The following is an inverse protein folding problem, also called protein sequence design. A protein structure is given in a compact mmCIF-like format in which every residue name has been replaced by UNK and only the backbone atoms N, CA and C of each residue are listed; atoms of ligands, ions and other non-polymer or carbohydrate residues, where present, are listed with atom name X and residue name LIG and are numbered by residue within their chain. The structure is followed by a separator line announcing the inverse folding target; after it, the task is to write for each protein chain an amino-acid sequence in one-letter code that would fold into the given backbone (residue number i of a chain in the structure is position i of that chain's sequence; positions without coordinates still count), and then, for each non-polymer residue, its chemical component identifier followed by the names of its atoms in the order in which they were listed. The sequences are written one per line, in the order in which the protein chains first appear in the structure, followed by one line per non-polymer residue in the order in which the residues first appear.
data_IF_850318007558
#
_entry.id   IF_850318007558
#
_cell.length_a   1.000
_cell.length_b   1.000
_cell.length_c   1.000
_cell.angle_alpha   90.00
_cell.angle_beta   90.00
_cell.angle_gamma   90.00
#
_symmetry.space_group_name_H-M   'P 1'
#
loop_
_entity.id
_entity.type
_entity.pdbx_description
1 polymer ?
#
# COMPACT_ATOMS: atom_id res chain seq x y z
N UNK A 1 -14.87 -21.71 25.74
CA UNK A 1 -15.90 -20.50 25.29
C UNK A 1 -16.30 -19.81 26.54
N UNK A 2 -15.16 -18.86 27.12
CA UNK A 2 -15.58 -17.63 28.16
C UNK A 2 -16.21 -16.49 27.93
N UNK A 3 -17.38 -16.42 28.06
CA UNK A 3 -17.99 -14.89 28.06
C UNK A 3 -17.92 -13.67 28.93
N UNK A 4 -17.10 -12.87 28.53
CA UNK A 4 -16.54 -11.81 29.46
C UNK A 4 -17.44 -9.79 29.00
N UNK A 5 -17.03 -9.43 30.34
CA UNK A 5 -17.78 -7.99 29.94
C UNK A 5 -16.81 -7.33 28.91
N UNK A 6 -17.05 -5.89 28.42
CA UNK A 6 -15.86 -4.86 27.81
C UNK A 6 -14.74 -4.34 28.97
N UNK A 7 -15.27 -4.40 29.95
CA UNK A 7 -14.41 -3.77 31.72
C UNK A 7 -13.43 -5.14 31.64
N UNK A 8 -13.70 -6.20 31.70
CA UNK A 8 -13.17 -7.78 31.95
C UNK A 8 -12.24 -7.64 30.58
N UNK A 9 -12.77 -7.27 29.46
CA UNK A 9 -11.65 -7.67 28.01
C UNK A 9 -10.72 -6.79 28.26
N UNK A 10 -11.03 -5.23 28.82
CA UNK A 10 -10.04 -4.11 29.08
C UNK A 10 -9.01 -4.21 30.07
N UNK A 11 -9.61 -4.71 30.95
CA UNK A 11 -8.68 -4.89 31.90
C UNK A 11 -7.62 -6.04 31.94
N UNK A 12 -8.01 -7.46 31.06
CA UNK A 12 -7.22 -8.51 30.72
C UNK A 12 -6.07 -7.88 29.29
N UNK A 13 -6.62 -7.11 28.62
CA UNK A 13 -6.03 -6.52 27.53
C UNK A 13 -4.89 -5.10 27.87
N UNK A 14 -4.88 -4.92 29.12
CA UNK A 14 -4.51 -3.67 29.89
C UNK A 14 -4.56 -2.23 29.31
N UNK A 15 -5.52 -2.26 28.25
CA UNK A 15 -6.05 -1.20 27.71
C UNK A 15 -7.14 -0.34 28.58
N UNK A 16 -7.33 0.78 27.78
CA UNK A 16 -8.51 2.10 28.56
C UNK A 16 -10.02 1.24 27.67
N UNK A 17 -11.03 1.50 28.74
CA UNK A 17 -12.66 0.95 28.38
C UNK A 17 -12.77 1.77 27.11
N UNK A 18 -12.22 2.65 26.86
CA UNK A 18 -12.61 3.68 25.42
C UNK A 18 -12.10 3.07 24.25
N UNK A 19 -10.74 2.31 24.18
CA UNK A 19 -10.31 1.15 23.28
C UNK A 19 -10.81 0.42 23.04
N UNK A 20 -11.60 -0.68 23.76
CA UNK A 20 -12.46 -1.54 23.70
C UNK A 20 -13.62 -1.32 22.66
N UNK A 21 -14.21 0.12 23.13
CA UNK A 21 -15.21 1.03 22.38
C UNK A 21 -14.86 0.65 21.09
N UNK A 22 -13.44 1.82 20.51
CA UNK A 22 -13.20 1.62 19.44
C UNK A 22 -13.04 0.41 18.81
N UNK A 23 -12.84 -0.62 19.49
CA UNK A 23 -12.90 -2.02 18.96
C UNK A 23 -14.42 -2.34 18.09
N UNK A 24 -15.10 -2.57 19.10
CA UNK A 24 -16.60 -2.10 18.88
C UNK A 24 -16.88 -1.74 17.97
N UNK A 25 -16.86 -0.14 17.75
CA UNK A 25 -16.85 0.36 16.67
C UNK A 25 -16.42 -0.42 15.08
N UNK A 26 -15.34 -0.76 15.14
CA UNK A 26 -14.69 -1.73 14.11
C UNK A 26 -14.61 -3.08 13.88
N UNK A 27 -16.02 -3.33 14.39
CA UNK A 27 -16.39 -4.71 14.28
C UNK A 27 -15.79 -5.69 15.07
N UNK A 28 -15.36 -5.71 16.17
CA UNK A 28 -15.03 -6.55 17.22
C UNK A 28 -16.64 -7.45 17.69
N UNK A 29 -15.96 -8.88 17.68
CA UNK A 29 -17.97 -9.47 17.87
C UNK A 29 -18.66 -9.08 19.55
N UNK A 30 -19.44 -9.00 19.44
CA UNK A 30 -20.55 -8.26 20.38
C UNK A 30 -21.66 -8.97 20.39
N UNK A 31 -22.36 -9.76 21.49
CA UNK A 31 -22.90 -10.50 21.06
C UNK A 31 -24.48 -9.70 21.88
N UNK A 32 -25.50 -10.29 21.18
CA UNK A 32 -26.77 -9.24 21.48
C UNK A 32 -27.10 -8.88 23.34
N UNK A 33 -26.35 -9.54 24.33
CA UNK A 33 -26.52 -9.09 25.44
C UNK A 33 -25.68 -8.22 25.81
N UNK A 34 -24.75 -7.36 24.76
CA UNK A 34 -23.58 -6.89 25.05
C UNK A 34 -22.53 -7.23 25.38
N UNK A 35 -22.44 -8.60 26.14
CA UNK A 35 -21.01 -9.11 26.54
C UNK A 35 -20.07 -9.84 25.39
N UNK A 36 -19.17 -10.50 25.51
CA UNK A 36 -18.38 -10.66 24.74
C UNK A 36 -17.37 -11.92 25.06
N UNK A 37 -17.74 -12.92 23.63
CA UNK A 37 -16.82 -14.07 24.05
C UNK A 37 -15.30 -13.76 23.55
N UNK A 38 -14.61 -14.17 24.83
CA UNK A 38 -13.01 -13.62 24.91
C UNK A 38 -12.47 -14.48 23.97
N UNK A 39 -12.69 -15.45 23.72
CA UNK A 39 -11.66 -16.39 22.54
C UNK A 39 -11.75 -15.77 21.20
N UNK A 40 -12.97 -15.50 20.69
CA UNK A 40 -13.54 -14.35 19.31
C UNK A 40 -12.88 -13.13 19.48
N UNK A 41 -12.88 -12.45 20.94
CA UNK A 41 -12.34 -11.22 20.46
C UNK A 41 -11.01 -11.09 20.55
N UNK A 42 -10.55 -11.99 21.37
CA UNK A 42 -8.79 -12.07 21.09
C UNK A 42 -7.99 -12.32 19.51
N UNK A 43 -8.73 -13.30 19.40
CA UNK A 43 -8.15 -13.54 17.65
C UNK A 43 -8.82 -12.69 17.16
N UNK A 44 -10.11 -12.20 16.74
CA UNK A 44 -10.30 -10.68 15.97
C UNK A 44 -9.03 -9.61 16.50
N UNK A 45 -8.72 -9.06 17.49
CA UNK A 45 -7.78 -8.47 18.07
C UNK A 45 -6.57 -8.22 16.99
N UNK A 46 -5.74 -9.93 17.82
CA UNK A 46 -4.76 -10.31 17.06
C UNK A 46 -5.18 -10.16 15.38
N UNK A 47 -5.60 -10.52 14.46
CA UNK A 47 -5.97 -10.46 13.32
C UNK A 47 -5.94 -9.04 12.83
N UNK A 48 -6.87 -8.11 13.65
CA UNK A 48 -7.01 -6.78 13.04
C UNK A 48 -6.55 -6.09 13.41
N UNK A 49 -6.15 -5.85 14.47
CA UNK A 49 -5.54 -5.00 15.16
C UNK A 49 -3.94 -4.69 15.38
N UNK A 50 -2.90 -5.96 15.04
CA UNK A 50 -1.70 -6.29 14.78
C UNK A 50 -1.01 -5.50 13.67
N UNK A 51 -0.96 -4.08 13.94
CA UNK A 51 -0.33 -3.71 12.48
C UNK A 51 1.15 -4.06 12.67
N UNK A 52 1.43 -3.83 11.53
CA UNK A 52 3.28 -4.52 11.53
C UNK A 52 4.05 -3.14 12.17
N UNK A 53 3.85 -1.96 12.60
CA UNK A 53 4.27 -1.15 13.60
C UNK A 53 3.81 -1.29 15.15
N UNK A 54 4.64 -1.85 15.61
CA UNK A 54 4.86 -2.60 17.09
C UNK A 54 3.77 -1.47 18.60
N UNK A 55 3.03 -0.42 17.76
CA UNK A 55 2.58 0.75 19.10
C UNK A 55 1.45 -0.19 19.37
N UNK A 56 0.29 -0.32 19.20
CA UNK A 56 -0.78 -0.93 19.82
C UNK A 56 -0.35 -2.35 20.82
N UNK A 57 -0.78 -1.31 22.24
CA UNK A 57 0.00 -2.72 23.22
C UNK A 57 -1.05 -3.31 23.49
N UNK A 58 -2.44 -3.13 22.99
CA UNK A 58 -3.61 -4.24 23.17
C UNK A 58 -3.76 -5.32 22.21
N UNK A 59 -2.98 -4.64 20.99
CA UNK A 59 -3.06 -5.49 19.76
C UNK A 59 -1.89 -6.85 20.47
N UNK A 60 -0.38 -6.50 20.98
CA UNK A 60 0.58 -6.91 21.05
C UNK A 60 0.15 -8.11 22.37
N UNK A 61 -0.59 -7.35 23.28
CA UNK A 61 -1.00 -8.43 24.57
C UNK A 61 -1.88 -9.18 24.65
N UNK A 62 -2.95 -8.87 23.18
CA UNK A 62 -3.66 -10.17 22.75
C UNK A 62 -3.17 -11.20 22.19
N UNK A 63 -1.93 -10.68 21.08
CA UNK A 63 -1.16 -11.87 19.86
C UNK A 63 -0.82 -12.76 21.58
N UNK A 64 0.52 -12.34 22.41
CA UNK A 64 0.54 -12.64 23.36
C UNK A 64 0.11 -13.78 24.16
N UNK A 65 -1.28 -13.41 24.68
CA UNK A 65 -2.33 -14.26 25.26
C UNK A 65 -2.75 -15.74 24.85
N UNK A 66 -2.75 -15.19 23.26
CA UNK A 66 -3.28 -16.65 22.41
C UNK A 66 -2.11 -17.05 21.86
N UNK A 67 -0.61 -16.66 22.06
CA UNK A 67 0.25 -18.11 22.02
C UNK A 67 1.09 -18.57 23.11
N UNK A 68 0.55 -18.04 24.48
CA UNK A 68 0.67 -18.68 25.77
C UNK A 68 -0.42 -19.69 25.96
N UNK A 69 -1.40 -19.37 25.75
CA UNK A 69 -2.59 -20.08 25.14
C UNK A 69 -2.74 -21.70 24.94
N UNK A 70 -2.05 -21.55 24.01
CA UNK A 70 -2.10 -22.78 23.30
C UNK A 70 -3.30 -23.58 22.32
N UNK A 71 -4.27 -22.26 22.11
CA UNK A 71 -5.30 -22.34 21.27
C UNK A 71 -4.68 -22.17 20.29
N UNK A 72 -4.74 -22.77 19.15
CA UNK A 72 -4.38 -22.68 17.55
C UNK A 72 -5.87 -21.85 17.04
N UNK A 73 -5.58 -20.52 16.72
CA UNK A 73 -6.54 -19.69 16.10
C UNK A 73 -7.37 -20.47 15.02
N UNK A 74 -9.02 -20.67 16.04
CA UNK A 74 -9.96 -21.13 15.28
C UNK A 74 -10.24 -20.03 14.17
N UNK A 75 -10.21 -20.91 12.78
CA UNK A 75 -10.29 -20.54 11.45
C UNK A 75 -11.21 -20.52 10.74
N UNK A 76 -12.01 -19.17 11.15
CA UNK A 76 -13.86 -19.13 10.82
C UNK A 76 -14.20 -19.66 9.48
N UNK A 77 -14.99 -21.01 9.02
CA UNK A 77 -15.30 -20.86 7.68
C UNK A 77 -15.51 -19.07 7.13
N UNK A 78 -15.03 -19.50 6.51
CA UNK A 78 -15.01 -17.80 5.71
C UNK A 78 -15.90 -17.85 4.72
N UNK A 79 -17.68 -17.89 5.50
CA UNK A 79 -19.16 -17.48 4.83
C UNK A 79 -18.84 -15.77 4.19
N UNK A 80 -18.25 -16.06 2.70
CA UNK A 80 -18.98 -15.01 2.01
C UNK A 80 -17.12 -13.71 1.38
N UNK A 81 -16.17 -14.68 1.14
CA UNK A 81 -15.30 -13.92 1.01
C UNK A 81 -15.14 -14.73 -0.43
N UNK A 82 -15.61 -14.31 -1.66
CA UNK A 82 -15.75 -14.57 -2.74
C UNK A 82 -13.72 -14.83 -2.84
N UNK A 83 -14.04 -16.09 -3.33
CA UNK A 83 -12.95 -17.23 -3.83
C UNK A 83 -11.83 -15.90 -4.50
N UNK A 84 -10.73 -16.33 -3.96
CA UNK A 84 -9.34 -15.16 -4.67
C UNK A 84 -9.82 -15.94 -5.91
N UNK A 85 -9.67 -15.06 -6.86
CA UNK A 85 -9.42 -15.54 -8.50
C UNK A 85 -8.13 -16.79 -8.42
N UNK A 86 -8.45 -18.18 -8.88
CA UNK A 86 -7.50 -18.97 -8.66
C UNK A 86 -6.61 -18.56 -9.61
N UNK A 87 -5.08 -18.28 -9.38
CA UNK A 87 -4.17 -18.26 -9.91
C UNK A 87 -3.44 -16.13 -10.02
N UNK A 88 -4.13 -15.82 -8.77
CA UNK A 88 -3.75 -14.19 -8.46
C UNK A 88 -2.32 -14.69 -7.45
N UNK A 89 -1.20 -14.21 -7.54
CA UNK A 89 -0.58 -14.40 -6.52
C UNK A 89 -1.12 -13.58 -5.29
N UNK A 90 -0.52 -14.44 -4.30
CA UNK A 90 -1.12 -14.46 -2.95
C UNK A 90 -0.43 -13.05 -2.08
N UNK A 91 0.93 -12.19 -2.68
CA UNK A 91 1.75 -10.92 -2.32
C UNK A 91 1.16 -10.09 -3.72
N UNK A 92 1.14 -8.49 -3.01
CA UNK A 92 1.02 -7.45 -4.58
C UNK A 92 2.65 -7.34 -4.84
N UNK A 93 3.05 -7.94 -5.92
CA UNK A 93 4.33 -7.51 -6.01
C UNK A 93 5.65 -6.63 -5.20
N UNK A 94 6.42 -7.11 -5.01
CA UNK A 94 7.29 -6.62 -3.97
C UNK A 94 7.82 -5.37 -4.43
N UNK A 95 7.56 -3.72 -3.44
CA UNK A 95 7.53 -2.13 -4.12
C UNK A 95 6.09 -1.59 -3.65
N UNK A 96 4.89 -2.68 -3.29
CA UNK A 96 3.35 -2.29 -3.82
C UNK A 96 2.81 -2.61 -2.27
N UNK A 97 3.58 -2.81 -1.23
CA UNK A 97 3.51 -2.71 -0.05
C UNK A 97 2.56 -1.63 1.16
N UNK A 98 2.55 -0.60 0.41
CA UNK A 98 1.36 0.47 0.41
C UNK A 98 -0.30 -0.11 0.15
N UNK A 99 -0.15 -0.67 -0.98
CA UNK A 99 -1.56 -1.20 -1.19
C UNK A 99 -2.00 -2.02 0.01
N UNK A 100 -1.59 -3.16 0.57
CA UNK A 100 -1.82 -3.79 1.52
C UNK A 100 -2.32 -2.72 3.10
N UNK A 101 -2.01 -1.59 3.10
CA UNK A 101 -2.93 -0.74 4.04
C UNK A 101 -4.01 -0.14 3.61
N UNK A 102 -4.53 -0.33 2.15
CA UNK A 102 -5.84 0.08 2.01
C UNK A 102 -6.81 -0.63 2.10
N UNK A 103 -7.63 -0.79 3.48
CA UNK A 103 -8.67 -1.14 3.38
C UNK A 103 -9.98 -1.70 2.87
N UNK A 104 -10.31 -1.11 2.03
CA UNK A 104 -11.54 -0.72 0.93
C UNK A 104 -11.00 -1.37 -0.14
N UNK A 105 -11.63 -2.65 -1.04
CA UNK A 105 -10.94 -3.34 -1.72
C UNK A 105 -11.15 -2.28 -2.86
N UNK A 106 -12.45 -1.24 -3.06
CA UNK A 106 -12.19 -0.58 -4.34
C UNK A 106 -10.93 0.38 -4.35
N UNK A 107 -10.74 0.84 -3.11
CA UNK A 107 -9.50 2.15 -2.79
C UNK A 107 -8.21 0.91 -3.29
N UNK A 108 -8.13 -0.23 -2.36
CA UNK A 108 -7.30 -1.09 -2.95
C UNK A 108 -7.01 -1.46 -4.60
N UNK A 109 -7.78 -1.67 -5.26
CA UNK A 109 -7.83 -1.62 -6.64
C UNK A 109 -6.87 -0.80 -7.26
N UNK A 110 -8.01 0.64 -7.23
CA UNK A 110 -7.76 2.05 -7.75
C UNK A 110 -6.06 1.84 -7.42
N UNK A 111 -5.71 1.91 -6.27
CA UNK A 111 -4.14 2.21 -6.03
C UNK A 111 -2.98 0.82 -6.57
N UNK A 112 -3.31 -0.27 -6.59
CA UNK A 112 -2.75 -1.06 -7.32
C UNK A 112 -2.76 -0.72 -8.69
N UNK A 113 -3.95 -0.29 -9.25
CA UNK A 113 -3.68 0.31 -10.79
C UNK A 113 -3.02 1.06 -11.09
N UNK A 114 -3.36 2.00 -10.46
CA UNK A 114 -2.61 3.18 -10.28
C UNK A 114 -1.39 3.08 -10.38
N UNK A 115 -0.77 2.69 -8.93
CA UNK A 115 0.92 2.19 -9.11
C UNK A 115 1.01 1.11 -10.27
N UNK A 116 0.74 0.52 -10.68
CA UNK A 116 1.19 -0.09 -12.05
C UNK A 116 1.48 0.61 -13.27
N UNK A 117 0.11 1.22 -13.35
CA UNK A 117 0.06 2.27 -14.57
C UNK A 117 1.58 3.25 -14.24
N UNK A 118 1.39 4.10 -13.20
CA UNK A 118 2.84 4.81 -13.32
C UNK A 118 4.00 4.73 -12.54
N UNK A 119 4.18 2.99 -12.50
CA UNK A 119 6.11 2.43 -12.29
C UNK A 119 6.45 1.45 -13.01
N UNK A 120 5.34 0.54 -13.40
CA UNK A 120 5.78 -0.38 -14.40
C UNK A 120 5.85 0.05 -15.74
N UNK A 121 4.76 1.39 -16.26
CA UNK A 121 4.76 1.70 -17.68
C UNK A 121 5.71 2.32 -17.82
N UNK A 122 6.03 3.12 -16.80
CA UNK A 122 7.47 4.05 -17.40
C UNK A 122 8.80 3.26 -17.13
N UNK A 123 9.11 2.50 -15.96
CA UNK A 123 9.83 1.50 -16.22
C UNK A 123 10.02 0.60 -17.72
N UNK A 124 9.05 0.01 -17.80
CA UNK A 124 9.03 -0.40 -19.39
C UNK A 124 9.44 0.23 -20.39
N UNK A 125 8.63 1.86 -20.66
CA UNK A 125 8.89 2.34 -21.57
C UNK A 125 10.66 2.46 -21.89
N UNK A 126 10.88 2.87 -20.83
CA UNK A 126 12.29 2.92 -20.67
C UNK A 126 13.60 1.90 -21.29
N UNK A 127 13.20 0.71 -20.56
CA UNK A 127 14.01 -0.28 -20.86
C UNK A 127 13.87 -0.25 -22.97
N UNK A 128 12.26 -0.42 -22.97
CA UNK A 128 11.96 -0.29 -24.47
C UNK A 128 13.05 0.96 -25.60
N UNK A 129 12.68 1.61 -25.39
CA UNK A 129 13.50 3.26 -25.51
C UNK A 129 15.20 2.82 -25.60
N UNK A 130 15.60 2.41 -24.51
CA UNK A 130 17.02 1.47 -24.63
C UNK A 130 17.32 0.77 -25.45
N UNK A 131 16.58 -0.59 -25.78
CA UNK A 131 16.69 -1.03 -26.57
C UNK A 131 16.52 -0.62 -27.84
N UNK A 132 16.17 0.21 -28.35
CA UNK A 132 15.74 0.64 -29.28
C UNK A 132 16.97 1.60 -30.06
N UNK A 133 17.88 1.75 -29.16
CA UNK A 133 19.19 2.22 -29.35
C UNK A 133 18.58 4.31 -28.91
N UNK A 134 17.89 4.28 -27.77
CA UNK A 134 17.42 5.88 -27.18
C UNK A 134 19.09 6.04 -26.08
N UNK A 135 19.59 6.99 -26.26
CA UNK A 135 20.96 7.45 -25.13
C UNK A 135 19.92 7.32 -23.95
N UNK A 136 20.69 7.15 -22.75
CA UNK A 136 20.51 6.78 -21.48
C UNK A 136 19.90 8.58 -20.99
N UNK A 137 20.33 9.47 -21.43
CA UNK A 137 19.68 10.71 -21.59
C UNK A 137 18.01 11.07 -21.71
N UNK A 138 18.01 10.50 -23.03
CA UNK A 138 16.61 10.21 -23.22
C UNK A 138 15.89 9.25 -22.61
N UNK A 139 16.24 8.12 -22.50
CA UNK A 139 15.61 7.01 -21.71
C UNK A 139 15.12 7.64 -20.13
N UNK A 140 16.13 8.17 -19.69
CA UNK A 140 15.75 9.18 -18.26
C UNK A 140 15.03 10.16 -18.19
N UNK A 141 14.71 10.74 -19.65
CA UNK A 141 13.46 11.75 -19.32
C UNK A 141 12.08 11.16 -19.59
N UNK A 142 12.41 10.26 -20.59
CA UNK A 142 11.25 9.71 -20.79
C UNK A 142 10.57 8.74 -19.52
N UNK A 143 11.50 8.48 -19.11
CA UNK A 143 10.54 7.48 -17.91
C UNK A 143 9.96 8.59 -16.70
N UNK A 144 10.55 10.20 -16.47
CA UNK A 144 10.25 10.78 -15.90
C UNK A 144 8.88 11.71 -16.42
N UNK A 145 9.27 12.09 -17.72
CA UNK A 145 7.73 12.50 -17.96
C UNK A 145 6.56 11.67 -18.13
N UNK A 146 7.09 10.04 -18.59
CA UNK A 146 5.71 9.05 -17.97
C UNK A 146 5.21 9.00 -16.68
N UNK A 147 6.29 9.03 -15.67
CA UNK A 147 5.71 9.03 -14.30
C UNK A 147 4.47 10.04 -14.17
N UNK A 148 5.48 11.32 -14.51
CA UNK A 148 4.15 12.19 -14.27
C UNK A 148 3.47 12.31 -15.14
N UNK A 149 3.09 12.06 -16.77
CA UNK A 149 1.82 11.74 -17.21
C UNK A 149 0.71 10.88 -16.71
N UNK A 150 1.53 9.67 -16.32
CA UNK A 150 0.70 8.54 -15.76
C UNK A 150 0.17 8.58 -13.92
N UNK A 151 0.88 9.85 -13.42
CA UNK A 151 0.25 10.25 -12.27
C UNK A 151 -1.34 11.08 -12.56
N UNK A 152 -0.92 11.94 -13.25
CA UNK A 152 -2.38 12.74 -13.72
C UNK A 152 -3.57 11.70 -14.25
N UNK A 153 -3.09 10.87 -15.38
CA UNK A 153 -4.29 10.08 -15.56
C UNK A 153 -4.51 9.26 -14.40
N UNK A 154 -3.99 8.63 -13.88
CA UNK A 154 -4.39 7.98 -12.80
C UNK A 154 -4.94 8.76 -11.50
N UNK A 155 -4.75 9.93 -11.42
CA UNK A 155 -5.43 10.82 -10.67
C UNK A 155 -6.89 11.15 -10.81
N UNK A 156 -7.20 11.36 -12.44
CA UNK A 156 -8.05 11.55 -13.36
C UNK A 156 -9.06 9.93 -13.29
N UNK A 157 -8.73 9.48 -13.63
CA UNK A 157 -9.50 8.09 -12.95
C UNK A 157 -9.50 8.11 -11.47
N UNK A 158 -9.04 7.81 -10.48
CA UNK A 158 -9.15 7.86 -9.55
C UNK A 158 -10.50 9.04 -9.04
N UNK A 159 -10.27 10.35 -9.52
CA UNK A 159 -11.42 11.36 -9.52
C UNK A 159 -12.74 10.46 -9.79
N UNK A 160 -12.84 10.49 -11.18
CA UNK A 160 -13.98 9.69 -11.54
C UNK A 160 -14.63 8.34 -11.10
N UNK A 161 -13.84 8.04 -9.90
CA UNK A 161 -14.42 6.80 -9.07
C UNK A 161 -15.38 7.02 -7.53
N UNK A 162 -15.09 8.37 -7.49
CA UNK A 162 -15.44 9.08 -6.19
C UNK A 162 -14.31 9.48 -5.26
N UNK A 163 -15.38 9.40 -4.22
CA UNK A 163 -14.37 10.05 -2.92
C UNK A 163 -13.60 8.54 -2.39
N UNK A 164 -12.36 8.61 -2.51
CA UNK A 164 -11.40 7.93 -2.04
C UNK A 164 -12.44 7.29 -0.13
N UNK A 165 -12.54 6.44 0.33
CA UNK A 165 -13.26 6.54 1.91
C UNK A 165 -11.98 6.61 2.82
N UNK A 166 -11.26 6.70 2.57
CA UNK A 166 -10.04 7.03 3.44
C UNK A 166 -8.52 7.04 3.64
N UNK A 167 -7.83 7.54 2.91
CA UNK A 167 -6.40 7.82 4.11
C UNK A 167 -5.52 8.81 4.50
N UNK A 168 -5.87 8.84 5.51
CA UNK A 168 -4.84 10.03 6.43
C UNK A 168 -3.34 10.13 6.48
N UNK A 169 -3.12 8.82 6.23
CA UNK A 169 -1.60 8.81 5.56
C UNK A 169 -0.70 9.70 4.03
N UNK A 170 -0.61 10.40 4.57
CA UNK A 170 0.29 11.71 3.28
C UNK A 170 1.48 10.59 2.35
N UNK A 171 1.68 9.45 2.96
CA UNK A 171 3.22 8.96 2.60
C UNK A 171 2.52 7.66 1.43
N UNK A 172 1.37 7.31 1.14
CA UNK A 172 0.91 6.56 0.24
C UNK A 172 1.22 7.00 -1.31
N UNK A 173 1.59 8.43 -1.32
CA UNK A 173 2.21 8.59 -2.49
C UNK A 173 3.58 9.12 -2.81
N UNK A 174 3.90 8.59 -1.60
CA UNK A 174 5.50 8.78 -0.99
C UNK A 174 6.15 8.08 -2.65
N UNK A 175 6.71 9.13 -3.78
CA UNK A 175 7.05 8.54 -5.03
C UNK A 175 8.67 8.04 -4.83
N UNK A 176 9.14 7.82 -3.81
CA UNK A 176 10.68 7.32 -3.60
C UNK A 176 10.74 6.48 -3.00
N UNK A 177 9.78 5.92 -2.68
CA UNK A 177 9.37 4.25 -1.66
C UNK A 177 9.06 3.52 -2.57
N UNK A 178 9.27 3.40 -3.93
CA UNK A 178 8.57 2.67 -5.02
C UNK A 178 10.12 2.43 -5.82
N UNK A 179 10.29 0.61 -6.42
CA UNK A 179 11.14 -0.09 -6.73
C UNK A 179 11.92 1.29 -8.08
N UNK A 180 13.21 1.92 -7.88
CA UNK A 180 14.06 2.19 -9.28
C UNK A 180 14.35 1.63 -9.82
N UNK A 181 14.25 2.07 -11.05
CA UNK A 181 14.51 1.61 -12.51
C UNK A 181 16.03 0.95 -11.89
N UNK A 182 16.64 -0.55 -12.37
CA UNK A 182 17.87 -0.39 -12.26
C UNK A 182 18.69 0.36 -13.15
N UNK A 183 19.23 1.11 -13.09
CA UNK A 183 20.11 2.46 -14.01
C UNK A 183 21.23 1.66 -14.34
N UNK A 184 22.05 1.11 -13.26
CA UNK A 184 23.34 0.68 -14.11
C UNK A 184 23.36 -0.40 -15.14
N UNK A 185 21.91 -1.65 -14.87
CA UNK A 185 22.03 -2.27 -15.87
C UNK A 185 21.70 -1.55 -17.08
N UNK A 186 20.57 -0.59 -17.03
CA UNK A 186 20.49 0.23 -18.32
C UNK A 186 22.11 0.96 -19.31
N UNK A 187 22.53 1.27 -17.97
CA UNK A 187 23.40 2.18 -18.32
C UNK A 187 24.53 1.22 -18.99
N UNK A 188 24.85 0.07 -18.86
CA UNK A 188 25.50 -1.00 -19.07
C UNK A 188 24.98 -1.79 -20.73
N UNK A 189 23.62 -2.10 -20.71
CA UNK A 189 23.23 -1.97 -21.99
C UNK A 189 23.69 -1.16 -23.35
N UNK A 190 23.46 0.39 -23.03
CA UNK A 190 23.60 1.56 -23.49
C UNK A 190 24.88 1.71 -23.81
N UNK A 191 26.08 1.10 -23.29
CA UNK A 191 27.15 1.59 -23.53
C UNK A 191 27.54 3.07 -22.89
N UNK A 192 27.15 3.02 -21.96
CA UNK A 192 27.26 4.53 -21.10
C UNK A 192 27.60 4.71 -19.59
N UNK A 193 28.13 5.19 -19.20
CA UNK A 193 28.16 5.39 -17.67
C UNK A 193 27.14 5.92 -16.91
N UNK A 194 26.95 5.08 -15.51
CA UNK A 194 25.86 5.45 -14.97
C UNK A 194 26.55 7.36 -14.07
N UNK A 195 25.62 8.26 -14.82
CA UNK A 195 25.43 9.39 -14.46
C UNK A 195 24.06 10.09 -14.53
N UNK A 196 23.34 10.16 -13.21
CA UNK A 196 22.41 10.23 -12.81
C UNK A 196 22.38 11.90 -12.58
N UNK A 197 23.10 12.56 -12.38
CA UNK A 197 23.34 13.94 -12.57
C UNK A 197 23.42 14.95 -13.89
N UNK A 198 23.88 14.42 -14.54
CA UNK A 198 24.01 14.78 -15.53
C UNK A 198 22.93 14.21 -16.32
N UNK A 199 22.26 13.42 -16.03
CA UNK A 199 20.96 13.16 -16.73
C UNK A 199 19.34 13.76 -16.09
N UNK A 200 19.59 14.32 -15.18
CA UNK A 200 18.90 15.22 -14.46
C UNK A 200 18.98 16.55 -14.59
N UNK A 201 20.59 17.23 -15.07
CA UNK A 201 20.62 18.34 -15.17
C UNK A 201 19.80 18.21 -16.54
N UNK A 202 20.34 17.52 -18.16
CA UNK A 202 19.92 17.33 -19.41
C UNK A 202 18.43 17.44 -19.38
N UNK A 203 17.54 17.35 -18.09
CA UNK A 203 16.38 16.83 -18.34
C UNK A 203 15.50 18.16 -17.72
N UNK A 204 16.26 18.91 -16.50
CA UNK A 204 16.10 19.94 -16.38
C UNK A 204 16.14 21.92 -17.31
N UNK A 205 16.90 21.04 -18.35
CA UNK A 205 17.23 22.02 -19.38
C UNK A 205 15.98 21.52 -20.22
N UNK A 206 15.60 20.74 -20.90
CA UNK A 206 14.62 19.91 -21.64
C UNK A 206 12.99 20.89 -21.33
N UNK A 207 12.96 20.50 -19.65
CA UNK A 207 11.48 21.43 -19.45
C UNK A 207 11.60 22.45 -19.56
N UNK A 208 12.43 23.09 -19.23
CA UNK A 208 12.70 25.43 -19.49
C UNK A 208 12.50 25.40 -20.85
N UNK A 209 13.03 24.46 -21.85
CA UNK A 209 12.79 24.94 -23.00
C UNK A 209 10.84 24.69 -23.48
N UNK A 210 10.69 23.72 -22.97
CA UNK A 210 8.98 23.31 -23.28
C UNK A 210 8.33 24.61 -22.81
N UNK A 211 8.68 24.89 -21.39
CA UNK A 211 7.99 25.88 -20.47
C UNK A 211 7.63 27.17 -21.02
N UNK A 212 9.13 27.80 -21.95
CA UNK A 212 9.23 29.00 -22.78
C UNK A 212 8.49 28.82 -23.95
N UNK A 213 8.20 27.81 -24.69
CA UNK A 213 7.72 27.91 -25.84
C UNK A 213 6.40 27.70 -25.78
N UNK A 214 6.04 27.39 -24.69
CA UNK A 214 4.23 27.05 -24.54
C UNK A 214 3.84 28.91 -23.45
N UNK A 215 4.71 29.81 -23.64
CA UNK A 215 4.29 30.70 -23.09
C UNK A 215 4.08 31.72 -24.10
N UNK A 216 5.01 31.31 -25.64
CA UNK A 216 4.99 32.19 -26.69
C UNK A 216 3.70 32.24 -27.81
N UNK A 217 3.24 31.01 -27.25
CA UNK A 217 1.73 30.41 -28.31
C UNK A 217 0.70 30.73 -27.73
#
# INVERSE_FOLDING_TARGET
MTVITKAALAAELRVSKPRISQYCKRGLPVRGDGKIDREAALNWINRYCVSQTSADKGANRAQRIVREGGVKPATPKQSGRSKPMPGLPKSVPHGLEPVDDCFNPFDQGALAVGMSLAYRTAGNATVVAVMAGAPMKIAYTIERLMKIAMMEAVASVCEGLGPFEGNADPDIWNLEAFVKPRWEWLALQAGEPVDEAAWETYRQERLQIEGAALSDA
#
